data_IF_227220474811
#
_entry.id   IF_227220474811
#
_cell.length_a   1.000
_cell.length_b   1.000
_cell.length_c   1.000
_cell.angle_alpha   90.00
_cell.angle_beta   90.00
_cell.angle_gamma   90.00
#
_symmetry.space_group_name_H-M   'P 1'
#
loop_
_entity.id
_entity.type
_entity.pdbx_description
1 polymer ?
#
# COMPACT_ATOMS: atom_id res chain seq x y z
N UNK A 1 -7.88 -20.15 37.42
CA UNK A 1 -8.00 -18.86 36.65
C UNK A 1 -6.94 -19.12 35.54
N UNK A 2 -7.51 -19.81 34.12
CA UNK A 2 -7.23 -19.93 32.85
C UNK A 2 -8.15 -19.06 31.77
N UNK A 3 -8.65 -17.65 32.79
CA UNK A 3 -9.65 -17.00 31.26
C UNK A 3 -8.88 -15.88 30.88
N UNK A 4 -7.62 -15.41 31.17
CA UNK A 4 -6.93 -14.50 29.64
C UNK A 4 -6.10 -14.70 28.91
N UNK A 5 -5.42 -16.61 28.58
CA UNK A 5 -5.51 -17.08 27.16
C UNK A 5 -5.91 -17.11 26.69
N UNK A 6 -7.32 -17.76 26.75
CA UNK A 6 -8.66 -17.79 26.24
C UNK A 6 -8.70 -16.51 25.28
N UNK A 7 -8.84 -15.13 26.15
CA UNK A 7 -9.44 -14.21 25.31
C UNK A 7 -8.20 -13.55 24.15
N UNK A 8 -6.94 -13.79 24.60
CA UNK A 8 -5.93 -13.30 23.62
C UNK A 8 -5.77 -14.91 22.16
N UNK A 9 -6.28 -16.13 22.70
CA UNK A 9 -6.06 -16.64 21.56
C UNK A 9 -7.29 -16.65 20.63
N UNK A 10 -8.58 -15.97 21.55
CA UNK A 10 -10.28 -15.39 20.00
C UNK A 10 -9.52 -14.50 19.86
N UNK A 11 -8.86 -13.59 19.60
CA UNK A 11 -8.27 -12.45 18.97
C UNK A 11 -7.60 -12.83 17.82
N UNK A 12 -7.16 -14.10 17.65
CA UNK A 12 -6.55 -14.69 16.40
C UNK A 12 -8.01 -15.73 15.92
N UNK A 13 -8.62 -14.90 15.17
CA UNK A 13 -9.68 -15.78 14.35
C UNK A 13 -8.73 -16.89 13.55
N UNK A 14 -8.55 -17.91 13.15
CA UNK A 14 -7.91 -18.40 12.34
C UNK A 14 -8.28 -18.21 11.16
N UNK A 15 -9.63 -18.41 10.62
CA UNK A 15 -10.34 -17.72 9.37
C UNK A 15 -9.89 -16.83 8.61
N UNK A 16 -10.25 -15.73 9.35
CA UNK A 16 -9.45 -14.12 9.45
C UNK A 16 -8.33 -14.40 8.98
N UNK A 17 -7.06 -15.00 9.88
CA UNK A 17 -5.91 -15.34 9.24
C UNK A 17 -5.59 -16.01 8.04
N UNK A 18 -6.30 -16.87 7.78
CA UNK A 18 -6.40 -17.56 6.70
C UNK A 18 -6.35 -16.74 5.18
N UNK A 19 -7.66 -15.94 5.36
CA UNK A 19 -8.59 -15.20 4.27
C UNK A 19 -7.02 -14.03 4.12
N UNK A 20 -6.45 -13.26 5.34
CA UNK A 20 -5.52 -12.57 4.72
C UNK A 20 -4.14 -13.34 4.11
N UNK A 21 -3.67 -14.43 4.22
CA UNK A 21 -2.56 -15.01 3.75
C UNK A 21 -3.16 -14.69 2.32
N UNK A 22 -4.21 -15.57 2.00
CA UNK A 22 -4.94 -16.18 0.48
C UNK A 22 -4.65 -14.28 -0.35
N UNK A 23 -5.54 -13.29 0.33
CA UNK A 23 -4.89 -11.79 0.20
C UNK A 23 -3.66 -11.50 -0.41
N UNK A 24 -2.97 -11.43 0.63
CA UNK A 24 -1.38 -11.29 0.50
C UNK A 24 -0.90 -11.96 -0.66
N UNK A 25 -0.83 -13.66 -0.53
CA UNK A 25 -0.45 -14.53 -1.90
C UNK A 25 -1.11 -13.58 -3.39
N UNK A 26 -2.45 -13.38 -3.63
CA UNK A 26 -3.02 -12.75 -4.51
C UNK A 26 -1.92 -11.99 -4.88
N UNK A 27 -1.66 -11.15 -3.93
CA UNK A 27 -0.89 -9.72 -4.46
C UNK A 27 0.40 -10.22 -4.62
N UNK A 28 1.48 -10.95 -3.98
CA UNK A 28 3.10 -12.06 -4.45
C UNK A 28 2.23 -12.25 -5.77
N UNK A 29 1.48 -12.71 -6.15
CA UNK A 29 1.58 -13.13 -8.00
C UNK A 29 1.09 -12.23 -8.36
N UNK A 30 0.74 -10.80 -8.28
CA UNK A 30 0.17 -10.00 -9.24
C UNK A 30 1.86 -9.20 -10.41
N UNK A 31 2.56 -9.51 -10.04
CA UNK A 31 4.04 -8.62 -10.13
C UNK A 31 3.81 -7.06 -9.88
N UNK A 32 4.31 -6.48 -10.73
CA UNK A 32 4.18 -5.03 -10.65
C UNK A 32 3.44 -4.86 -11.69
N UNK A 33 2.50 -3.40 -10.26
CA UNK A 33 1.37 -2.75 -10.47
C UNK A 33 1.83 -1.24 -10.68
N UNK A 34 1.59 -1.14 -12.21
CA UNK A 34 2.32 0.42 -12.90
C UNK A 34 0.96 1.25 -12.24
N UNK A 35 1.53 2.77 -11.60
CA UNK A 35 0.68 3.67 -11.42
C UNK A 35 0.94 4.81 -12.57
N UNK A 36 -0.11 5.64 -12.75
CA UNK A 36 0.02 7.10 -13.32
C UNK A 36 -0.07 8.12 -11.92
N UNK A 37 1.22 8.64 -12.29
CA UNK A 37 1.12 9.77 -11.18
C UNK A 37 1.19 11.27 -11.34
N UNK A 38 0.31 11.77 -10.97
CA UNK A 38 -0.11 13.22 -11.95
C UNK A 38 0.10 14.36 -10.37
N UNK A 39 1.04 15.48 -10.32
CA UNK A 39 0.87 16.12 -9.46
C UNK A 39 -0.42 17.22 -10.18
N UNK A 40 -1.26 17.54 -8.83
CA UNK A 40 -2.14 18.53 -9.23
C UNK A 40 -1.83 19.62 -8.05
N UNK A 41 -2.31 21.07 -8.71
CA UNK A 41 -2.45 21.86 -7.94
C UNK A 41 -3.68 22.79 -7.77
N UNK A 42 -3.96 23.33 -6.90
CA UNK A 42 -5.50 23.70 -6.41
C UNK A 42 -5.10 24.84 -5.21
N UNK A 43 -6.65 25.32 -4.80
CA UNK A 43 -6.66 26.55 -3.92
C UNK A 43 -5.72 26.16 -2.21
N UNK A 44 -5.71 24.81 -2.05
CA UNK A 44 -5.08 24.19 -0.97
C UNK A 44 -4.10 23.30 -1.59
N UNK A 45 -3.09 24.05 -2.04
CA UNK A 45 -1.64 23.33 -2.21
C UNK A 45 -1.19 22.16 -3.45
N UNK A 46 -0.38 22.24 -3.74
CA UNK A 46 0.44 21.22 -4.54
C UNK A 46 0.04 19.61 -4.02
N UNK A 47 -0.23 19.01 -4.70
CA UNK A 47 -0.55 17.28 -3.86
C UNK A 47 -0.35 16.65 -4.81
N UNK A 48 -0.38 14.91 -5.21
CA UNK A 48 0.56 13.64 -5.99
C UNK A 48 -1.32 12.91 -5.95
N UNK A 49 -1.74 12.59 -6.96
CA UNK A 49 -2.59 11.38 -7.32
C UNK A 49 -1.84 10.53 -8.42
N UNK A 50 -1.71 9.45 -7.90
CA UNK A 50 -1.85 7.72 -8.49
C UNK A 50 -2.95 7.28 -8.80
N UNK A 51 -3.02 6.88 -9.70
CA UNK A 51 -3.97 6.27 -10.48
C UNK A 51 -3.58 4.63 -11.40
N UNK A 52 -3.74 3.01 -10.91
CA UNK A 52 -3.84 2.10 -11.54
C UNK A 52 -4.97 1.30 -11.56
N UNK A 53 -4.60 0.58 -12.97
CA UNK A 53 -5.74 -0.72 -12.91
C UNK A 53 -5.12 -1.88 -12.82
N UNK A 54 -5.93 -3.03 -12.32
CA UNK A 54 -4.80 -4.11 -12.21
C UNK A 54 -6.07 -5.22 -12.56
N UNK A 55 -5.86 -5.65 -13.59
CA UNK A 55 -7.28 -6.52 -13.68
C UNK A 55 -8.73 -6.07 -13.64
N UNK A 56 -9.57 -6.55 -12.78
CA UNK A 56 -10.84 -5.72 -12.66
C UNK A 56 -11.05 -4.84 -11.54
N UNK A 57 -10.04 -4.51 -10.45
CA UNK A 57 -9.74 -3.35 -9.54
C UNK A 57 -9.07 -1.97 -10.28
N UNK A 58 -9.94 -1.00 -9.83
CA UNK A 58 -9.29 0.21 -10.07
C UNK A 58 -8.88 0.62 -8.44
N UNK A 59 -7.43 1.45 -8.97
CA UNK A 59 -6.47 2.02 -7.57
C UNK A 59 -6.36 3.14 -7.51
N UNK A 60 -7.16 3.94 -6.60
CA UNK A 60 -6.69 5.43 -7.01
C UNK A 60 -6.67 6.09 -5.70
N UNK A 61 -5.28 7.08 -5.66
CA UNK A 61 -5.09 7.47 -4.27
C UNK A 61 -4.54 8.71 -4.58
N UNK A 62 -4.29 9.60 -3.30
CA UNK A 62 -3.77 11.29 -3.36
C UNK A 62 -2.47 10.89 -2.19
N UNK A 63 -1.82 11.96 -2.30
CA UNK A 63 -0.50 12.44 -1.06
C UNK A 63 -0.09 13.52 -1.42
N UNK A 64 0.02 14.48 -0.40
CA UNK A 64 0.53 16.01 -0.02
C UNK A 64 2.15 15.76 -1.07
N UNK A 65 3.00 14.73 -0.55
CA UNK A 65 4.56 14.62 -0.41
C UNK A 65 4.36 12.90 -1.23
N UNK A 66 5.79 12.96 -1.60
CA UNK A 66 5.89 11.28 -2.14
C UNK A 66 5.92 10.46 -1.04
N UNK A 67 6.02 10.56 -0.04
CA UNK A 67 6.54 9.95 1.09
C UNK A 67 4.69 9.55 1.88
N UNK A 68 3.97 10.52 1.42
CA UNK A 68 2.60 9.89 1.95
C UNK A 68 1.94 9.69 1.20
N UNK A 69 2.23 9.92 -0.65
CA UNK A 69 1.50 9.20 -1.88
C UNK A 69 1.93 7.71 -1.57
N UNK A 70 3.46 7.20 -1.15
CA UNK A 70 3.39 5.94 -1.18
C UNK A 70 3.56 5.12 -0.39
N UNK A 71 2.80 5.41 1.28
CA UNK A 71 1.86 5.10 2.30
C UNK A 71 0.80 4.93 1.98
N UNK A 72 0.04 5.84 1.15
CA UNK A 72 -1.14 5.81 1.01
C UNK A 72 -1.27 5.03 -0.30
N UNK A 73 -0.41 4.04 -1.37
CA UNK A 73 -0.31 3.62 -2.43
C UNK A 73 -0.26 2.05 -1.84
N UNK A 74 0.49 1.83 -1.06
CA UNK A 74 0.79 0.81 -0.53
C UNK A 74 -0.84 0.28 0.22
N UNK A 75 -1.74 1.58 1.15
CA UNK A 75 -2.55 1.10 1.91
C UNK A 75 -3.67 0.53 0.56
N UNK A 76 -3.64 1.75 -0.04
CA UNK A 76 -4.56 1.25 -1.48
C UNK A 76 -4.47 -0.15 -1.86
N UNK A 77 -3.23 -0.71 -2.00
CA UNK A 77 -3.08 -2.00 -2.51
C UNK A 77 -3.87 -3.18 -1.44
N UNK A 78 -3.44 -2.88 -0.48
CA UNK A 78 -3.81 -3.91 0.61
C UNK A 78 -5.58 -3.71 0.93
N UNK A 79 -6.12 -2.84 0.79
CA UNK A 79 -7.01 -2.35 0.83
C UNK A 79 -7.96 -2.64 0.05
N UNK A 80 -7.35 -2.56 -1.31
CA UNK A 80 -8.03 -3.22 -2.71
C UNK A 80 -8.36 -4.67 -2.74
N UNK A 81 -7.04 -5.44 -2.05
CA UNK A 81 -7.20 -6.89 -1.82
C UNK A 81 -7.78 -7.74 -0.63
N UNK A 82 -8.29 -6.45 0.11
CA UNK A 82 -9.56 -6.99 1.48
C UNK A 82 -8.13 -7.62 2.33
N UNK A 83 -6.83 -7.10 2.54
CA UNK A 83 -6.12 -7.40 3.65
C UNK A 83 -6.31 -6.69 5.05
N UNK A 84 -7.08 -7.59 5.88
CA UNK A 84 -7.20 -6.47 7.27
C UNK A 84 -6.15 -5.73 8.01
N UNK A 85 -5.77 -4.91 8.50
CA UNK A 85 -4.88 -4.06 8.81
C UNK A 85 -3.89 -4.51 9.69
N UNK A 86 -4.05 -5.37 10.90
CA UNK A 86 -4.02 -6.32 11.51
C UNK A 86 -2.57 -7.54 10.63
N UNK A 87 -2.61 -7.56 9.47
CA UNK A 87 -2.14 -8.78 8.49
C UNK A 87 -1.20 -8.02 7.87
N UNK A 88 -1.55 -6.22 7.69
CA UNK A 88 -0.67 -5.63 6.88
C UNK A 88 0.44 -5.37 7.09
N UNK A 89 1.62 -5.81 6.25
CA UNK A 89 3.05 -5.26 6.59
C UNK A 89 3.03 -4.07 5.14
N UNK A 90 3.05 -3.03 5.50
CA UNK A 90 3.64 -2.25 3.96
C UNK A 90 4.87 -2.25 4.04
N UNK A 91 5.98 -3.02 4.46
CA UNK A 91 7.15 -3.31 3.94
C UNK A 91 6.95 -4.29 2.82
N UNK A 92 5.97 -5.07 3.00
CA UNK A 92 5.76 -6.14 2.06
C UNK A 92 5.79 -5.85 0.75
N UNK A 93 5.21 -4.53 0.04
CA UNK A 93 4.97 -4.25 -0.77
C UNK A 93 6.53 -2.91 -0.79
N UNK A 94 7.53 -3.75 -1.90
CA UNK A 94 8.46 -2.57 -2.14
C UNK A 94 8.26 -1.49 -3.27
N UNK A 95 8.40 -0.39 -2.74
CA UNK A 95 8.40 0.80 -3.95
C UNK A 95 9.83 1.74 -4.02
N UNK A 96 9.60 1.76 -5.88
CA UNK A 96 10.79 2.73 -6.50
C UNK A 96 10.55 4.16 -5.93
N UNK A 97 9.41 5.02 -6.15
CA UNK A 97 9.40 6.01 -5.56
C UNK A 97 10.47 7.14 -4.68
N UNK A 98 10.60 6.16 -3.58
CA UNK A 98 11.32 7.43 -2.87
C UNK A 98 12.58 6.71 -3.29
N UNK A 99 13.27 6.04 -4.17
CA UNK A 99 14.33 5.99 -4.34
C UNK A 99 14.82 6.99 -5.78
N UNK A 100 13.96 7.52 -6.50
CA UNK A 100 13.74 8.48 -7.48
C UNK A 100 14.21 9.66 -7.14
N UNK A 101 14.01 10.52 -5.88
CA UNK A 101 14.21 11.49 -5.27
C UNK A 101 15.80 12.01 -4.76
N UNK A 102 16.36 10.63 -4.89
CA UNK A 102 18.17 10.63 -4.25
C UNK A 102 18.49 10.55 -5.38
N UNK A 103 18.16 10.40 -6.82
CA UNK A 103 19.51 10.63 -8.11
C UNK A 103 19.55 12.29 -8.29
N UNK A 104 20.53 12.77 -7.48
CA UNK A 104 20.70 14.02 -8.03
C UNK A 104 22.08 14.03 -9.01
N UNK A 105 21.22 14.52 -10.02
CA UNK A 105 21.97 14.65 -11.23
C UNK A 105 22.55 15.76 -12.14
N UNK A 106 24.21 15.99 -12.14
CA UNK A 106 24.79 17.16 -11.98
C UNK A 106 24.89 17.18 -13.54
N UNK A 107 25.11 18.19 -14.41
CA UNK A 107 25.22 18.50 -15.93
C UNK A 107 26.51 19.55 -15.32
N UNK A 108 27.70 18.63 -15.39
CA UNK A 108 29.07 19.13 -15.64
C UNK A 108 28.97 20.34 -17.17
N UNK A 109 29.06 21.52 -17.03
CA UNK A 109 29.73 21.95 -18.35
C UNK A 109 31.19 21.69 -18.88
#
# INVERSE_FOLDING_TARGET
MPHFLYKLLSYIDPKAKFEAQESLEVIRSLGDIVFDIKQHTDETGTYYVARAKQGNKSIITSGKDIAELDANIKDAILTAYNVPARFADPNMIKSSLVQRETELRYATR
#
